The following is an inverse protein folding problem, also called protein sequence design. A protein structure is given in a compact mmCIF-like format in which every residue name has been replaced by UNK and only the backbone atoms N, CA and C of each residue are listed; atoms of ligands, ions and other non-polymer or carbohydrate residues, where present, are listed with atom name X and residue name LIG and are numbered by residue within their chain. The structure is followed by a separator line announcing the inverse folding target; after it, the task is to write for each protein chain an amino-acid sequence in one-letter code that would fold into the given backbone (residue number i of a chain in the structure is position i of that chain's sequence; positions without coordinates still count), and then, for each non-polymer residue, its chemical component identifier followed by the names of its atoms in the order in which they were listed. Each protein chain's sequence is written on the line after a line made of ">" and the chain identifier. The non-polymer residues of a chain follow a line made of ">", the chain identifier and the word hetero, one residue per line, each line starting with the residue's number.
data_IF_672898327021
#
_entry.id   IF_672898327021
#
_cell.length_a   1.000
_cell.length_b   1.000
_cell.length_c   1.000
_cell.angle_alpha   90.00
_cell.angle_beta   90.00
_cell.angle_gamma   90.00
#
_symmetry.space_group_name_H-M   'P 1'
#
loop_
_entity.id
_entity.type
_entity.pdbx_description
1 polymer ?
#
# COMPACT_ATOMS: atom_id res chain seq x y z
N UNK A 1 -21.68 11.08 -4.58
CA UNK A 1 -22.19 9.17 -4.79
C UNK A 1 -21.65 8.54 -4.28
N UNK A 2 -22.29 8.13 -2.94
CA UNK A 2 -21.35 6.49 -2.76
C UNK A 2 -21.56 5.52 -3.30
N UNK A 3 -20.37 5.05 -4.07
CA UNK A 3 -20.68 3.77 -4.93
C UNK A 3 -19.94 3.08 -4.35
N UNK A 4 -20.86 1.77 -4.34
CA UNK A 4 -20.57 0.64 -3.28
C UNK A 4 -19.34 0.03 -3.76
N UNK A 5 -18.98 0.50 -4.87
CA UNK A 5 -17.20 -0.01 -4.89
C UNK A 5 -16.08 -0.06 -4.34
N UNK A 6 -16.48 1.83 -3.70
CA UNK A 6 -15.12 2.26 -3.02
C UNK A 6 -15.18 1.64 -0.98
N UNK A 7 -16.24 1.01 -0.81
CA UNK A 7 -16.12 0.01 0.23
C UNK A 7 -15.62 -1.33 0.37
N UNK A 8 -15.70 -1.64 -1.19
CA UNK A 8 -15.14 -2.92 -1.49
C UNK A 8 -13.52 -2.80 -1.85
N UNK A 9 -13.43 -2.03 -2.78
CA UNK A 9 -12.11 -1.66 -3.05
C UNK A 9 -10.81 -1.67 -1.84
N UNK A 10 -11.37 -0.81 -0.52
CA UNK A 10 -11.23 -0.46 0.70
C UNK A 10 -10.67 -1.87 1.15
N UNK A 11 -11.54 -2.85 1.65
CA UNK A 11 -11.13 -3.59 2.29
C UNK A 11 -10.19 -4.53 1.94
N UNK A 12 -10.42 -4.57 0.38
CA UNK A 12 -9.76 -5.73 -0.60
C UNK A 12 -7.85 -4.74 -0.34
N UNK A 13 -8.11 -3.84 -0.46
CA UNK A 13 -6.38 -3.40 -0.50
C UNK A 13 -6.34 -3.30 0.38
N UNK A 14 -6.67 -3.19 1.88
CA UNK A 14 -6.34 -3.35 3.31
C UNK A 14 -6.04 -4.65 3.57
N UNK A 15 -6.82 -5.80 3.48
CA UNK A 15 -6.56 -7.19 3.43
C UNK A 15 -4.68 -7.73 2.45
N UNK A 16 -4.97 -7.59 1.12
CA UNK A 16 -3.87 -7.43 0.42
C UNK A 16 -2.94 -6.56 1.25
N UNK A 17 -2.50 -5.22 1.79
CA UNK A 17 -1.59 -4.35 2.83
C UNK A 17 -1.25 -4.89 3.49
N UNK A 18 -2.16 -6.05 4.05
CA UNK A 18 -1.59 -6.67 5.59
C UNK A 18 -0.78 -7.52 5.63
N UNK A 19 -1.11 -8.88 3.95
CA UNK A 19 -0.16 -9.79 3.74
C UNK A 19 0.68 -9.08 3.07
N UNK A 20 0.50 -8.03 2.47
CA UNK A 20 1.81 -7.56 2.09
C UNK A 20 3.32 -7.13 3.20
N UNK A 21 2.58 -6.56 3.79
CA UNK A 21 3.27 -6.32 5.45
C UNK A 21 3.60 -7.38 5.96
N UNK A 22 3.32 -8.38 6.09
CA UNK A 22 3.55 -9.55 6.71
C UNK A 22 4.91 -10.32 5.90
N UNK A 23 4.93 -9.81 4.53
CA UNK A 23 5.79 -10.88 3.72
C UNK A 23 7.22 -10.13 3.79
N UNK A 24 6.96 -8.40 3.91
CA UNK A 24 8.10 -7.72 4.21
C UNK A 24 8.94 -7.64 5.43
N UNK A 25 8.13 -8.43 6.45
CA UNK A 25 8.77 -8.12 7.58
C UNK A 25 10.03 -9.38 7.84
N UNK A 26 10.14 -9.99 6.93
CA UNK A 26 11.23 -11.31 7.53
C UNK A 26 12.22 -10.67 6.14
N UNK A 27 12.11 -9.46 5.37
CA UNK A 27 13.10 -8.82 4.69
C UNK A 27 13.75 -7.68 5.10
N UNK A 28 13.07 -7.25 6.28
CA UNK A 28 13.55 -5.94 7.12
C UNK A 28 14.46 -6.30 7.94
N UNK A 29 13.97 -7.56 9.22
CA UNK A 29 15.08 -8.17 9.73
C UNK A 29 14.20 -9.71 10.01
N UNK A 30 14.77 -11.00 10.36
CA UNK A 30 14.38 -11.70 10.69
C UNK A 30 14.04 -12.24 11.27
N UNK A 31 14.34 -11.29 12.65
CA UNK A 31 14.12 -11.31 14.25
C UNK A 31 13.42 -10.25 14.64
N UNK A 32 12.85 -9.14 13.90
CA UNK A 32 12.72 -8.06 14.24
C UNK A 32 10.86 -8.62 14.66
N UNK A 33 10.15 -8.69 15.78
CA UNK A 33 8.90 -8.23 15.62
C UNK A 33 8.24 -6.81 15.32
N UNK A 34 7.80 -6.51 14.01
CA UNK A 34 7.07 -5.38 13.62
C UNK A 34 5.64 -5.04 14.33
N UNK A 35 5.29 -5.95 15.23
CA UNK A 35 3.78 -5.64 16.19
C UNK A 35 3.14 -5.23 15.39
N UNK A 36 2.36 -3.83 15.39
CA UNK A 36 1.69 -2.97 14.44
C UNK A 36 1.72 -2.67 13.02
N UNK A 37 2.95 -3.14 12.68
CA UNK A 37 3.57 -2.18 11.37
C UNK A 37 2.27 -2.79 9.99
N UNK A 38 1.99 -4.36 10.45
CA UNK A 38 0.94 -4.81 9.31
C UNK A 38 -0.37 -4.12 9.46
N UNK A 39 -0.39 -3.94 10.55
CA UNK A 39 -2.00 -3.23 10.76
C UNK A 39 -2.16 -2.01 10.08
N UNK A 40 -1.08 -1.30 10.47
CA UNK A 40 -0.88 0.21 9.96
C UNK A 40 -0.76 0.50 8.68
N UNK A 41 -0.31 -0.44 8.02
CA UNK A 41 -0.02 -0.82 6.30
C UNK A 41 -1.48 -1.23 5.96
N UNK A 42 -2.30 -1.97 6.88
CA UNK A 42 -3.71 -2.17 6.35
C UNK A 42 -4.93 -0.96 6.32
N UNK A 43 -4.51 0.02 7.33
CA UNK A 43 -5.48 1.23 7.35
C UNK A 43 -5.02 2.19 6.05
N UNK A 44 -3.87 2.26 5.93
CA UNK A 44 -2.88 3.27 4.79
C UNK A 44 -3.41 2.07 3.32
N UNK A 45 -3.55 0.91 3.59
CA UNK A 45 -4.48 0.33 2.31
C UNK A 45 -5.90 0.59 1.87
N UNK A 46 -6.78 0.98 3.29
CA UNK A 46 -8.17 1.12 3.75
C UNK A 46 -8.35 2.57 2.98
N UNK A 47 -7.58 3.25 3.36
CA UNK A 47 -7.33 4.63 2.70
C UNK A 47 -7.56 4.84 1.09
N UNK A 48 -6.18 3.89 1.11
CA UNK A 48 -5.87 4.42 -1.03
C UNK A 48 -7.01 3.66 -1.38
N UNK A 49 -7.01 1.99 -0.69
CA UNK A 49 -8.50 1.84 -1.65
C UNK A 49 -9.52 2.49 -1.51
N UNK A 50 -10.03 3.28 -0.63
CA UNK A 50 -11.18 4.59 -1.05
C UNK A 50 -11.18 5.16 -1.76
N UNK A 51 -10.04 6.20 -1.64
CA UNK A 51 -10.13 7.35 -1.85
C UNK A 51 -9.08 7.60 -3.83
N UNK A 52 -8.41 6.44 -3.59
CA UNK A 52 -7.57 6.06 -5.26
C UNK A 52 -8.29 5.05 -6.19
N UNK A 53 -8.28 3.79 -5.39
CA UNK A 53 -8.50 2.71 -6.12
C UNK A 53 -10.03 2.79 -6.17
N UNK A 54 -11.11 2.60 -5.39
CA UNK A 54 -12.73 2.90 -5.34
C UNK A 54 -12.82 4.43 -6.43
N UNK A 55 -12.45 5.40 -6.64
CA UNK A 55 -12.74 6.30 -7.59
C UNK A 55 -12.17 6.06 -8.96
N UNK A 56 -11.51 5.23 -9.22
CA UNK A 56 -10.61 5.39 -10.33
C UNK A 56 -10.74 3.98 -11.26
N UNK A 57 -12.17 3.13 -10.76
CA UNK A 57 -12.09 1.71 -11.88
C UNK A 57 -12.82 2.34 -12.77
N UNK A 58 -12.96 1.85 -13.80
CA UNK A 58 -13.54 1.70 -15.41
C UNK A 58 -13.89 0.90 -15.80
N UNK A 59 -14.65 1.29 -16.79
CA UNK A 59 -15.11 -0.13 -17.59
C UNK A 59 -13.97 -1.22 -18.27
N UNK A 60 -12.89 -0.30 -19.16
CA UNK A 60 -11.44 -1.01 -19.25
C UNK A 60 -11.02 -1.69 -18.38
N UNK A 61 -11.14 -3.16 -18.82
CA UNK A 61 -10.53 -4.14 -18.15
C UNK A 61 -8.47 -3.91 -17.90
N UNK A 62 -8.18 -3.56 -19.03
CA UNK A 62 -6.70 -2.88 -19.07
C UNK A 62 -6.40 -1.66 -17.93
N UNK A 63 -7.14 -0.61 -17.99
CA UNK A 63 -6.90 0.28 -17.20
C UNK A 63 -7.40 -0.20 -15.22
N UNK A 64 -8.30 -1.16 -15.49
CA UNK A 64 -9.05 -1.66 -14.07
C UNK A 64 -7.10 -2.11 -13.53
N UNK A 65 -6.60 -2.83 -14.06
CA UNK A 65 -5.33 -3.47 -13.55
C UNK A 65 -4.16 -2.72 -13.61
N UNK A 66 -4.28 -1.57 -14.18
CA UNK A 66 -3.20 -0.55 -14.08
C UNK A 66 -3.15 0.12 -12.95
N UNK A 67 -4.40 0.74 -12.60
CA UNK A 67 -4.88 1.40 -11.22
C UNK A 67 -4.72 0.05 -10.26
N UNK A 68 -4.87 -0.97 -10.18
CA UNK A 68 -4.91 -1.74 -9.19
C UNK A 68 -3.68 -1.86 -9.11
N UNK A 69 -2.42 -2.40 -9.88
CA UNK A 69 -0.93 -1.83 -9.27
C UNK A 69 -0.63 -0.64 -9.36
N UNK A 70 -1.47 0.54 -9.57
CA UNK A 70 -0.71 2.04 -8.59
C UNK A 70 -1.24 2.22 -7.34
N UNK A 71 -2.28 1.56 -6.91
CA UNK A 71 -2.82 1.47 -5.85
C UNK A 71 -1.75 0.43 -4.94
N UNK A 72 -1.39 -0.42 -5.00
CA UNK A 72 -0.81 -1.25 -4.52
C UNK A 72 0.50 -0.16 -4.27
N UNK A 73 1.28 0.17 -5.10
CA UNK A 73 2.72 1.07 -5.40
C UNK A 73 2.24 2.32 -4.36
N UNK A 74 1.39 2.87 -4.69
CA UNK A 74 0.83 4.15 -3.65
C UNK A 74 0.80 3.64 -2.15
N UNK A 75 -0.30 2.47 -1.92
CA UNK A 75 0.07 1.89 -0.71
C UNK A 75 1.53 1.64 0.07
N UNK A 76 2.14 1.32 -0.76
CA UNK A 76 3.73 0.84 -0.42
C UNK A 76 4.31 2.41 0.11
N UNK A 77 4.51 3.51 -0.94
CA UNK A 77 5.26 4.52 -0.84
C UNK A 77 4.65 5.49 0.52
N UNK A 78 3.07 5.66 1.03
CA UNK A 78 2.87 6.18 1.99
C UNK A 78 2.73 5.49 2.85
N UNK A 79 2.95 3.53 3.31
CA UNK A 79 3.01 3.45 4.32
C UNK A 79 5.04 3.68 4.32
N UNK A 80 5.74 3.86 3.76
CA UNK A 80 6.95 3.91 3.85
C UNK A 80 7.27 5.25 4.34
N UNK A 81 6.32 6.38 3.50
CA UNK A 81 6.74 7.55 4.08
C UNK A 81 6.29 7.84 5.75
N UNK A 82 5.03 7.20 5.90
CA UNK A 82 4.60 7.30 7.36
C UNK A 82 5.38 6.63 8.59
N UNK A 83 6.19 5.69 8.30
CA UNK A 83 7.17 4.72 9.11
C UNK A 83 8.73 5.46 8.79
N UNK A 84 8.48 6.35 7.52
CA UNK A 84 9.94 6.75 7.91
C UNK A 84 10.08 8.08 8.90
N UNK A 85 8.97 8.61 8.37
CA UNK A 85 8.63 9.46 9.62
C UNK A 85 8.82 9.44 11.02
N UNK A 86 8.57 8.62 11.19
CA UNK A 86 7.78 7.67 12.73
C UNK A 86 9.60 7.61 13.18
N UNK A 87 10.37 6.78 12.16
CA UNK A 87 11.68 6.38 12.37
C UNK A 87 12.73 7.41 12.95
N UNK A 88 12.73 8.45 12.17
CA UNK A 88 13.47 10.02 12.36
C UNK A 88 13.09 10.34 13.30
N UNK A 89 11.85 10.96 13.88
CA UNK A 89 11.56 11.51 14.99
C UNK A 89 12.18 10.60 16.24
N UNK A 90 12.07 9.11 16.27
CA UNK A 90 12.54 7.84 17.48
C UNK A 90 13.96 8.16 17.32
N UNK A 91 14.63 8.24 16.32
CA UNK A 91 16.49 8.10 16.26
C UNK A 91 16.67 10.04 16.65
N UNK A 92 15.98 10.94 16.48
CA UNK A 92 15.93 12.22 16.39
C UNK A 92 15.87 12.41 18.30
N UNK A 93 15.12 11.70 18.99
CA UNK A 93 14.92 12.01 20.38
C UNK A 93 16.37 11.05 21.00
N UNK A 94 16.81 9.81 20.30
CA UNK A 94 18.40 9.38 20.83
C UNK A 94 19.32 10.37 20.43
N UNK A 95 19.06 11.89 20.05
CA UNK A 95 20.59 12.67 19.93
C UNK A 95 21.41 12.19 18.75
N UNK A 96 20.67 11.38 17.57
CA UNK A 96 21.62 11.38 16.76
C UNK A 96 21.36 12.15 15.61
N UNK A 97 20.45 12.88 15.64
CA UNK A 97 21.06 14.17 14.54
C UNK A 97 20.77 15.69 15.51
N UNK A 98 21.92 15.87 15.33
CA UNK A 98 22.10 17.39 15.91
C UNK A 98 21.63 18.52 15.14
N UNK A 99 21.45 18.68 13.62
CA UNK A 99 20.56 19.80 12.89
C UNK A 99 19.48 18.80 12.52
N UNK A 100 18.88 19.67 12.03
CA UNK A 100 17.38 19.51 11.15
C UNK A 100 18.03 19.11 9.76
N UNK A 101 18.70 19.23 9.15
CA UNK A 101 18.98 18.58 7.73
C UNK A 101 19.70 17.61 7.95
N UNK A 102 20.15 17.23 8.91
CA UNK A 102 20.80 16.08 9.13
C UNK A 102 19.73 15.01 9.05
N UNK A 103 18.60 15.76 9.97
CA UNK A 103 17.68 14.19 10.39
C UNK A 103 16.72 14.57 8.87
N UNK A 104 16.72 14.89 7.75
CA UNK A 104 16.05 15.27 6.55
C UNK A 104 16.86 14.37 5.65
N UNK A 105 18.51 14.88 5.48
CA UNK A 105 19.03 13.25 4.94
C UNK A 105 18.67 11.97 5.24
N UNK A 106 18.84 12.15 6.67
CA UNK A 106 18.43 10.52 7.47
C UNK A 106 17.12 10.19 7.12
N UNK A 107 16.26 10.81 7.06
CA UNK A 107 14.90 10.58 6.55
C UNK A 107 15.17 9.49 4.81
N UNK A 108 15.84 10.34 4.00
CA UNK A 108 15.91 9.64 2.49
C UNK A 108 16.93 8.61 2.64
N UNK A 109 17.90 8.71 3.53
CA UNK A 109 18.40 7.13 3.59
C UNK A 109 17.77 5.92 4.07
N UNK A 110 16.77 6.17 5.07
CA UNK A 110 16.45 5.02 5.75
C UNK A 110 14.98 4.87 4.51
N UNK A 111 13.94 5.55 4.10
CA UNK A 111 13.60 5.53 3.21
C UNK A 111 14.21 4.66 1.69
N UNK A 112 15.42 4.94 1.04
CA UNK A 112 16.28 4.42 0.46
C UNK A 112 16.68 2.53 1.09
N UNK A 113 17.09 2.55 1.96
CA UNK A 113 17.57 1.62 3.05
C UNK A 113 16.39 0.24 2.89
N UNK A 114 15.35 0.68 3.30
CA UNK A 114 13.66 -0.18 3.08
C UNK A 114 13.31 -0.37 1.36
N UNK A 115 13.30 0.75 0.62
CA UNK A 115 13.13 0.42 -0.94
C UNK A 115 14.43 -0.55 -1.28
N UNK A 116 15.54 -0.31 -0.52
CA UNK A 116 16.81 -1.26 -1.61
C UNK A 116 16.16 -3.05 -0.67
N UNK A 117 15.70 -3.33 0.23
CA UNK A 117 15.13 -4.42 1.11
C UNK A 117 13.88 -4.79 0.30
N UNK A 118 13.44 -3.99 -0.25
CA UNK A 118 11.71 -4.30 -1.13
C UNK A 118 12.10 -4.95 -2.43
N UNK A 119 13.32 -4.67 -3.10
CA UNK A 119 13.72 -4.93 -4.18
C UNK A 119 14.24 -6.12 -4.48
N UNK A 120 13.38 -7.16 -3.83
CA UNK A 120 13.39 -8.66 -3.83
C UNK A 120 12.21 -9.03 -4.74
N UNK A 121 13.03 -9.58 -5.70
CA UNK A 121 12.18 -10.39 -6.99
C UNK A 121 11.14 -10.72 -6.90
N UNK A 122 10.98 -11.58 -5.47
CA UNK A 122 9.65 -12.43 -5.23
C UNK A 122 8.89 -11.73 -4.49
N UNK A 123 9.38 -10.20 -3.58
CA UNK A 123 8.38 -9.17 -3.31
C UNK A 123 7.96 -8.63 -4.18
N UNK A 124 8.59 -7.94 -5.30
CA UNK A 124 8.12 -7.35 -6.43
C UNK A 124 6.87 -8.27 -7.01
N UNK A 125 7.24 -9.40 -7.58
CA UNK A 125 6.04 -10.11 -8.29
C UNK A 125 4.94 -10.59 -7.43
N UNK A 126 5.41 -10.63 -5.96
CA UNK A 126 4.04 -10.20 -4.90
C UNK A 126 3.27 -8.95 -5.23
N UNK A 127 3.63 -7.87 -4.83
CA UNK A 127 3.25 -6.68 -5.36
C UNK A 127 2.73 -6.54 -6.69
N UNK A 128 3.13 -6.64 -7.49
CA UNK A 128 2.53 -6.40 -8.69
C UNK A 128 1.76 -7.45 -9.54
N UNK A 129 1.82 -9.16 -8.78
CA UNK A 129 0.55 -9.81 -9.31
C UNK A 129 -0.54 -9.88 -8.45
N UNK A 130 0.04 -9.51 -7.06
CA UNK A 130 -1.57 -8.71 -6.12
C UNK A 130 -1.98 -7.38 -6.86
N UNK A 131 -1.47 -6.74 -7.40
CA UNK A 131 -1.92 -5.26 -7.87
C UNK A 131 -2.97 -5.95 -8.91
N UNK A 132 -2.01 -6.37 -9.75
CA UNK A 132 -3.60 -6.72 -10.68
C UNK A 132 -4.33 -7.84 -10.21
N UNK A 133 -4.23 -8.54 -9.85
CA UNK A 133 -5.56 -9.87 -9.15
C UNK A 133 -6.49 -8.61 -8.69
N UNK A 134 -5.90 -7.47 -7.96
CA UNK A 134 -6.85 -6.63 -6.91
C UNK A 134 -7.71 -6.07 -8.42
N UNK A 135 -7.02 -5.17 -8.92
CA UNK A 135 -7.42 -4.82 -10.40
C UNK A 135 -8.33 -5.78 -11.00
N UNK A 136 -8.23 -7.35 -11.00
CA UNK A 136 -9.05 -8.03 -11.95
C UNK A 136 -10.30 -8.02 -10.90
N UNK A 137 -10.48 -8.36 -10.07
CA UNK A 137 -11.47 -8.97 -9.28
C UNK A 137 -11.98 -7.62 -8.92
N UNK A 138 -11.71 -6.45 -8.83
CA UNK A 138 -12.50 -5.06 -8.63
C UNK A 138 -13.40 -4.83 -10.05
N UNK A 139 -12.59 -4.93 -11.08
CA UNK A 139 -13.14 -4.83 -12.20
C UNK A 139 -14.37 -5.94 -12.68
N UNK A 140 -14.22 -7.07 -12.41
CA UNK A 140 -15.23 -8.36 -12.39
C UNK A 140 -16.39 -7.55 -11.28
N UNK A 141 -16.47 -7.30 -10.39
CA UNK A 141 -17.29 -6.66 -9.02
C UNK A 141 -17.84 -5.52 -9.52
N UNK A 142 -17.18 -4.35 -10.24
CA UNK A 142 -17.81 -3.29 -10.69
C UNK A 142 -18.96 -3.86 -11.75
N UNK A 143 -18.60 -4.05 -12.65
CA UNK A 143 -19.33 -4.75 -13.66
C UNK A 143 -20.69 -5.68 -13.72
N UNK A 144 -20.19 -6.53 -12.30
CA UNK A 144 -21.53 -7.08 -11.75
C UNK A 144 -22.56 -6.23 -11.29
N UNK A 145 -21.97 -5.18 -10.48
CA UNK A 145 -23.18 -3.92 -9.76
C UNK A 145 -23.54 -2.88 -10.52
N UNK A 146 -22.40 -2.42 -11.95
CA UNK A 146 -23.54 -1.90 -13.29
C UNK A 146 -24.33 -2.61 -14.18
N UNK A 147 -25.05 -4.20 -14.28
CA UNK A 147 -25.43 -4.76 -14.49
C UNK A 147 -26.75 -5.17 -13.62
N UNK A 148 -26.78 -4.85 -12.75
CA UNK A 148 -27.51 -5.18 -11.47
C UNK A 148 -28.22 -3.62 -11.50
N UNK A 149 -27.45 -2.46 -11.25
CA UNK A 149 -28.44 -1.13 -11.72
C UNK A 149 -29.06 -0.92 -12.95
N UNK A 150 -28.00 -1.12 -14.06
CA UNK A 150 -29.09 -1.20 -15.62
C UNK A 150 -30.19 -1.96 -15.36
N UNK A 151 -30.48 -3.44 -14.96
CA UNK A 151 -31.77 -4.01 -15.23
C UNK A 151 -32.81 -3.74 -14.05
N UNK A 152 -33.01 -2.24 -13.46
CA UNK A 152 -33.81 -1.95 -12.74
C UNK A 152 -34.29 -0.67 -13.41
#
# INVERSE_FOLDING_TARGET
>A
MFTLIRPVAAILLAIFAFYAAKAYEPLYDPQAVMGSFALWTAYVGFFTGWVFLGGRLDRSLWFSLYVGVQAVVLTALFTAMIFGVREVFILGYRRRYPEVMDALTGYFDILLGWFGKAMVQEYLLLLAGGGLVLGLILHVVNRGMERRRNAR
#
